data_IF_977198999447
#
_entry.id   IF_977198999447
#
_cell.length_a   1.000
_cell.length_b   1.000
_cell.length_c   1.000
_cell.angle_alpha   90.00
_cell.angle_beta   90.00
_cell.angle_gamma   90.00
#
_symmetry.space_group_name_H-M   'P 1'
#
loop_
_entity.id
_entity.type
_entity.pdbx_description
1 polymer ?
#
# COMPACT_ATOMS: atom_id res chain seq x y z
N UNK A 1 -21.60 73.04 -70.11
CA UNK A 1 -20.18 72.51 -69.53
C UNK A 1 -19.79 72.35 -68.11
N UNK A 2 -21.05 71.21 -67.72
CA UNK A 2 -19.95 69.45 -67.82
C UNK A 2 -18.66 69.82 -66.91
N UNK A 3 -19.52 69.39 -65.59
CA UNK A 3 -18.50 69.04 -64.40
C UNK A 3 -18.19 67.42 -64.79
N UNK A 4 -16.53 66.59 -64.31
CA UNK A 4 -16.51 65.86 -64.87
C UNK A 4 -16.61 65.07 -63.24
N UNK A 5 -17.24 63.71 -63.39
CA UNK A 5 -16.97 62.30 -63.00
C UNK A 5 -16.27 61.94 -61.50
N UNK A 6 -16.26 61.81 -60.54
CA UNK A 6 -15.37 61.21 -59.79
C UNK A 6 -14.88 59.57 -60.30
N UNK A 7 -13.52 59.51 -60.99
CA UNK A 7 -13.46 58.15 -61.19
C UNK A 7 -12.72 57.22 -60.09
N UNK A 8 -13.51 56.04 -60.15
CA UNK A 8 -13.03 54.91 -59.18
C UNK A 8 -11.70 54.23 -59.48
N UNK A 9 -10.96 54.57 -58.28
CA UNK A 9 -9.87 53.52 -58.83
C UNK A 9 -9.69 52.50 -57.62
N UNK A 10 -9.72 51.34 -57.81
CA UNK A 10 -9.30 50.03 -57.00
C UNK A 10 -8.43 49.90 -55.75
N UNK A 11 -8.98 49.06 -54.54
CA UNK A 11 -8.26 48.75 -53.50
C UNK A 11 -7.21 47.75 -53.76
N UNK A 12 -5.80 48.47 -53.72
CA UNK A 12 -4.88 47.56 -54.10
C UNK A 12 -4.50 46.63 -52.54
N UNK A 13 -5.56 45.52 -52.14
CA UNK A 13 -5.40 44.58 -50.74
C UNK A 13 -3.73 43.86 -51.04
N UNK A 14 -3.16 43.90 -49.88
CA UNK A 14 -1.70 43.38 -49.96
C UNK A 14 -1.95 41.69 -49.72
N UNK A 15 -1.71 41.02 -50.70
CA UNK A 15 -1.40 39.61 -50.24
C UNK A 15 -0.95 39.50 -49.03
N UNK A 16 -1.57 38.26 -48.31
CA UNK A 16 -1.56 37.49 -47.52
C UNK A 16 -0.25 36.71 -47.57
N UNK A 17 0.64 36.32 -46.60
CA UNK A 17 1.67 35.54 -46.42
C UNK A 17 1.42 34.23 -46.66
N UNK A 18 1.66 33.13 -47.64
CA UNK A 18 1.47 31.65 -47.33
C UNK A 18 2.12 30.82 -46.07
N UNK A 19 0.78 30.85 -45.63
CA UNK A 19 1.00 29.51 -44.62
C UNK A 19 1.94 28.43 -45.00
N UNK A 20 2.95 28.36 -44.18
CA UNK A 20 3.64 27.76 -43.55
C UNK A 20 3.05 26.26 -43.30
N UNK A 21 3.34 25.22 -43.98
CA UNK A 21 2.98 23.86 -43.79
C UNK A 21 2.62 23.47 -42.58
N UNK A 22 1.98 22.76 -41.73
CA UNK A 22 1.72 22.50 -40.03
C UNK A 22 2.96 21.07 -40.51
N UNK A 23 3.82 21.21 -39.32
CA UNK A 23 4.65 20.02 -39.85
C UNK A 23 3.50 18.73 -38.97
N UNK A 24 3.43 18.01 -39.77
CA UNK A 24 2.79 16.66 -39.63
C UNK A 24 3.29 15.77 -38.22
N UNK A 25 2.13 15.39 -37.03
CA UNK A 25 2.87 14.84 -35.89
C UNK A 25 3.75 13.64 -36.58
N UNK A 26 4.92 13.73 -35.66
CA UNK A 26 5.35 11.75 -36.42
C UNK A 26 4.45 11.01 -35.18
N UNK A 27 4.31 9.57 -35.48
CA UNK A 27 3.87 8.73 -34.49
C UNK A 27 4.77 8.46 -33.46
N UNK A 28 4.75 9.08 -32.31
CA UNK A 28 5.37 8.33 -30.82
C UNK A 28 5.41 7.35 -30.78
N UNK A 29 6.41 6.55 -31.08
CA UNK A 29 6.74 5.42 -30.51
C UNK A 29 6.84 5.56 -29.34
N UNK A 30 6.46 4.62 -28.35
CA UNK A 30 5.97 4.81 -26.89
C UNK A 30 6.95 4.17 -26.85
N UNK A 31 8.14 5.22 -25.92
CA UNK A 31 9.20 4.71 -25.48
C UNK A 31 9.06 3.99 -24.12
N UNK A 32 8.98 2.55 -24.13
CA UNK A 32 8.94 1.85 -22.91
C UNK A 32 10.32 2.38 -22.12
N UNK A 33 9.90 2.69 -20.89
CA UNK A 33 10.52 3.44 -20.11
C UNK A 33 11.04 2.57 -19.12
N UNK A 34 12.22 2.54 -18.04
CA UNK A 34 12.49 1.81 -17.41
C UNK A 34 11.71 1.51 -16.03
N UNK A 35 10.45 2.36 -16.39
CA UNK A 35 9.38 1.68 -15.35
C UNK A 35 8.50 1.08 -15.99
N UNK A 36 8.34 0.80 -17.16
CA UNK A 36 7.91 -1.03 -17.65
C UNK A 36 8.72 -1.91 -17.56
N UNK A 37 9.83 -1.64 -17.25
CA UNK A 37 10.67 -2.74 -17.24
C UNK A 37 10.43 -3.22 -15.52
N UNK A 38 10.45 -2.43 -14.41
CA UNK A 38 10.40 -2.29 -13.34
C UNK A 38 9.31 -3.09 -12.79
N UNK A 39 7.84 -2.61 -13.54
CA UNK A 39 6.70 -3.15 -13.41
C UNK A 39 6.52 -4.58 -13.70
N UNK A 40 7.26 -5.15 -14.70
CA UNK A 40 7.45 -6.27 -15.92
C UNK A 40 7.87 -7.18 -14.72
N UNK A 41 9.47 -6.80 -13.77
CA UNK A 41 9.86 -7.46 -13.37
C UNK A 41 8.91 -7.70 -11.73
N UNK A 42 8.25 -6.86 -11.73
CA UNK A 42 7.82 -6.86 -10.09
C UNK A 42 6.43 -7.59 -10.85
N UNK A 43 5.60 -7.68 -11.78
CA UNK A 43 4.55 -8.83 -12.17
C UNK A 43 4.90 -10.16 -12.27
N UNK A 44 6.22 -10.28 -12.72
CA UNK A 44 7.43 -11.49 -12.87
C UNK A 44 7.33 -11.93 -11.44
N UNK A 45 7.90 -11.55 -10.58
CA UNK A 45 8.47 -12.11 -9.05
C UNK A 45 7.03 -12.17 -8.96
N UNK A 46 6.11 -11.03 -8.32
CA UNK A 46 4.85 -11.92 -7.81
C UNK A 46 4.08 -12.86 -8.71
N UNK A 47 4.38 -13.39 -9.82
CA UNK A 47 3.76 -14.10 -10.44
C UNK A 47 4.55 -15.55 -10.27
N UNK A 48 5.46 -15.65 -10.43
CA UNK A 48 6.80 -16.90 -10.03
C UNK A 48 6.29 -16.87 -8.69
N UNK A 49 6.09 -16.15 -7.27
CA UNK A 49 5.69 -16.90 -6.29
C UNK A 49 4.57 -17.34 -5.97
N UNK A 50 3.75 -16.75 -7.12
CA UNK A 50 2.10 -17.07 -7.12
C UNK A 50 1.98 -18.85 -7.08
N UNK A 51 2.54 -18.94 -8.52
CA UNK A 51 2.97 -20.25 -9.08
C UNK A 51 3.76 -21.01 -8.23
N UNK A 52 4.95 -20.78 -7.42
CA UNK A 52 5.57 -21.39 -6.49
C UNK A 52 4.09 -22.20 -5.25
N UNK A 53 3.80 -21.08 -4.93
CA UNK A 53 2.69 -21.09 -3.86
C UNK A 53 1.62 -22.18 -4.14
N UNK A 54 0.93 -21.60 -5.71
CA UNK A 54 0.12 -22.57 -6.44
C UNK A 54 0.40 -24.33 -5.99
N UNK A 55 2.05 -24.48 -6.61
CA UNK A 55 2.19 -25.78 -6.84
C UNK A 55 2.61 -26.03 -5.61
N UNK A 56 2.69 -25.86 -4.36
CA UNK A 56 3.18 -26.44 -3.31
C UNK A 56 4.38 -26.54 -2.74
N UNK A 57 5.46 -25.31 -3.56
CA UNK A 57 6.74 -25.58 -3.98
C UNK A 57 7.49 -26.41 -3.81
N UNK A 58 7.44 -27.74 -4.43
CA UNK A 58 7.84 -29.12 -4.32
C UNK A 58 8.06 -29.82 -3.18
N UNK A 59 7.97 -28.76 -2.26
CA UNK A 59 8.53 -29.20 -0.76
C UNK A 59 7.75 -28.44 0.19
N UNK A 60 7.28 -29.84 1.43
CA UNK A 60 7.28 -28.54 2.70
C UNK A 60 7.52 -27.82 2.95
N UNK A 61 9.39 -28.51 3.28
CA UNK A 61 10.61 -27.23 3.81
C UNK A 61 10.45 -26.04 2.89
N UNK A 62 10.24 -25.87 1.72
CA UNK A 62 10.79 -25.26 0.77
C UNK A 62 9.08 -24.14 0.99
N UNK A 63 7.65 -24.69 0.92
CA UNK A 63 6.77 -24.05 1.19
C UNK A 63 7.04 -22.79 2.76
N UNK A 64 7.60 -23.72 3.59
CA UNK A 64 7.66 -23.02 5.18
C UNK A 64 8.38 -21.54 4.86
N UNK A 65 9.92 -21.91 4.49
CA UNK A 65 10.94 -21.29 4.27
C UNK A 65 10.44 -19.79 3.25
N UNK A 66 9.57 -20.00 2.11
CA UNK A 66 8.93 -19.10 1.54
C UNK A 66 7.96 -18.46 1.54
N UNK A 67 6.96 -18.97 2.61
CA UNK A 67 5.92 -18.30 3.69
C UNK A 67 5.97 -17.45 4.42
N UNK A 68 7.47 -17.76 5.47
CA UNK A 68 8.25 -17.17 6.42
C UNK A 68 9.02 -16.41 5.80
N UNK A 69 10.34 -16.67 5.65
CA UNK A 69 11.03 -15.75 5.05
C UNK A 69 10.95 -15.27 3.52
N UNK A 70 10.39 -15.90 2.95
CA UNK A 70 10.33 -14.79 2.12
C UNK A 70 9.08 -14.03 1.63
N UNK A 71 8.20 -13.78 2.55
CA UNK A 71 7.04 -13.07 3.13
C UNK A 71 8.43 -11.78 4.12
N UNK A 72 9.11 -12.33 5.39
CA UNK A 72 10.04 -11.31 5.85
C UNK A 72 10.68 -10.43 5.13
N UNK A 73 11.52 -11.21 4.02
CA UNK A 73 12.39 -10.36 2.89
C UNK A 73 11.67 -9.29 2.12
N UNK A 74 10.42 -9.96 1.80
CA UNK A 74 9.64 -9.12 1.06
C UNK A 74 9.22 -7.53 1.65
N UNK A 75 8.59 -7.72 3.11
CA UNK A 75 8.51 -6.81 3.82
C UNK A 75 9.18 -6.40 4.11
N UNK A 76 10.73 -6.45 4.40
CA UNK A 76 11.90 -5.41 4.74
C UNK A 76 12.74 -4.77 3.34
N UNK A 77 12.02 -5.94 2.29
CA UNK A 77 12.41 -4.49 1.13
C UNK A 77 11.52 -3.30 0.74
N UNK A 78 10.33 -3.40 1.07
CA UNK A 78 9.31 -2.47 1.44
C UNK A 78 9.92 -1.56 2.37
N UNK A 79 9.91 -1.88 3.62
CA UNK A 79 11.34 -1.09 4.58
C UNK A 79 12.02 -0.64 4.75
N UNK A 80 12.96 -0.99 3.71
CA UNK A 80 14.05 -0.12 3.14
C UNK A 80 13.77 0.58 2.03
N UNK A 81 12.91 0.16 1.36
CA UNK A 81 12.60 1.16 -0.06
C UNK A 81 12.21 2.64 0.56
N UNK A 82 11.30 2.42 1.52
CA UNK A 82 10.47 3.68 1.89
C UNK A 82 11.10 4.04 3.21
N UNK A 83 12.13 3.58 3.59
CA UNK A 83 13.45 4.78 4.21
C UNK A 83 13.83 4.98 3.48
N UNK A 84 14.66 4.86 2.50
CA UNK A 84 15.47 4.92 1.50
C UNK A 84 14.62 6.08 0.45
N UNK A 85 13.56 6.11 0.34
CA UNK A 85 12.88 7.18 -0.25
C UNK A 85 12.99 8.40 0.25
N UNK A 86 12.16 8.16 2.12
CA UNK A 86 12.08 9.34 2.71
C UNK A 86 13.52 10.15 3.18
N UNK A 87 14.73 9.43 2.57
CA UNK A 87 15.92 10.28 2.70
C UNK A 87 16.33 11.21 1.71
N UNK A 88 15.67 10.76 0.51
CA UNK A 88 16.14 11.67 -0.52
C UNK A 88 15.30 13.36 -0.81
N UNK A 89 16.29 14.34 -1.41
CA UNK A 89 15.89 15.55 -1.04
C UNK A 89 14.25 16.06 -1.45
N UNK A 90 13.88 15.17 -2.36
CA UNK A 90 12.59 15.96 -2.84
C UNK A 90 11.40 15.58 -2.77
N UNK A 91 11.64 14.43 -1.79
CA UNK A 91 10.67 13.07 -0.98
C UNK A 91 9.45 14.47 -0.53
N UNK A 92 7.94 14.14 -0.85
CA UNK A 92 6.47 14.47 -0.23
C UNK A 92 6.50 13.34 0.66
N UNK A 93 5.68 14.39 1.63
CA UNK A 93 5.32 13.58 2.45
C UNK A 93 5.77 12.46 3.66
N UNK A 94 7.25 12.77 3.75
CA UNK A 94 8.43 12.09 4.55
C UNK A 94 7.51 11.31 5.76
N UNK A 95 6.82 12.22 6.60
CA UNK A 95 6.47 11.58 7.58
C UNK A 95 5.62 9.77 7.82
N UNK A 96 4.84 9.93 5.95
CA UNK A 96 4.04 8.96 5.78
C UNK A 96 4.89 7.96 5.86
N UNK A 97 5.89 8.24 4.97
CA UNK A 97 6.90 7.28 4.07
C UNK A 97 7.81 6.55 5.60
N UNK A 98 8.13 6.98 6.24
CA UNK A 98 8.60 6.56 7.45
C UNK A 98 7.67 5.94 8.00
N UNK A 99 6.54 6.14 8.13
CA UNK A 99 5.57 4.77 9.16
C UNK A 99 5.06 3.96 7.92
N UNK A 100 5.16 4.04 6.65
CA UNK A 100 5.07 2.58 6.04
C UNK A 100 5.97 1.87 5.97
N UNK A 101 7.56 2.26 5.72
CA UNK A 101 8.64 1.41 6.36
C UNK A 101 8.85 0.95 7.93
N UNK A 102 8.00 1.31 9.14
CA UNK A 102 8.22 0.90 10.25
C UNK A 102 6.90 -0.20 10.12
N UNK A 103 5.60 0.48 9.55
CA UNK A 103 4.80 -0.42 9.76
C UNK A 103 5.82 -2.01 8.80
N UNK A 104 6.21 -1.60 7.51
CA UNK A 104 6.93 -3.09 6.98
C UNK A 104 7.80 -3.58 7.60
N UNK A 105 8.58 -2.91 8.72
CA UNK A 105 9.45 -3.55 9.36
C UNK A 105 9.27 -4.36 10.29
N UNK A 106 8.04 -4.24 11.17
CA UNK A 106 7.02 -5.11 12.27
C UNK A 106 6.45 -6.12 11.13
N UNK A 107 6.02 -6.04 9.92
CA UNK A 107 5.58 -7.29 9.58
C UNK A 107 6.79 -8.06 9.68
N UNK A 108 8.36 -7.08 8.93
CA UNK A 108 9.19 -8.11 8.48
C UNK A 108 9.64 -9.31 10.02
N UNK A 109 9.83 -8.28 11.06
CA UNK A 109 10.02 -9.09 12.43
C UNK A 109 9.00 -9.94 12.45
N UNK A 110 7.34 -9.75 12.36
CA UNK A 110 6.52 -10.83 12.82
C UNK A 110 7.03 -11.71 11.87
N UNK A 111 7.06 -11.61 10.59
CA UNK A 111 7.51 -13.13 9.43
C UNK A 111 8.89 -14.16 10.15
N UNK A 112 9.31 -13.04 10.31
CA UNK A 112 11.12 -13.61 10.59
C UNK A 112 10.80 -14.65 12.36
N UNK A 113 10.28 -14.36 13.28
CA UNK A 113 9.40 -14.36 14.25
C UNK A 113 9.18 -15.96 13.90
N UNK A 114 7.97 -15.59 13.01
CA UNK A 114 7.16 -17.02 12.53
C UNK A 114 7.28 -17.77 11.95
N UNK A 115 8.48 -17.65 11.39
CA UNK A 115 9.48 -18.70 10.46
C UNK A 115 10.82 -19.25 11.59
N UNK A 116 11.34 -18.58 12.66
CA UNK A 116 11.65 -18.65 13.45
C UNK A 116 11.31 -20.27 14.43
N UNK A 117 9.98 -20.12 14.39
CA UNK A 117 9.24 -20.82 15.38
C UNK A 117 8.80 -22.01 14.03
N UNK A 118 8.48 -22.25 12.69
CA UNK A 118 8.56 -22.95 12.24
C UNK A 118 9.69 -23.90 11.52
N UNK A 119 10.40 -23.39 10.93
CA UNK A 119 11.39 -23.54 10.01
C UNK A 119 12.53 -24.37 11.44
N UNK A 120 13.03 -23.38 12.30
CA UNK A 120 14.38 -23.84 12.87
C UNK A 120 13.84 -24.45 14.33
N UNK A 121 12.59 -23.82 14.57
CA UNK A 121 11.78 -24.53 16.04
C UNK A 121 11.28 -26.47 15.62
N UNK A 122 10.84 -26.06 14.20
CA UNK A 122 10.10 -27.11 13.61
C UNK A 122 8.65 -27.15 14.61
N UNK A 123 8.25 -26.27 15.08
CA UNK A 123 6.70 -26.28 16.30
C UNK A 123 6.18 -24.95 15.54
N UNK A 124 4.48 -25.39 15.45
CA UNK A 124 3.13 -23.84 15.29
C UNK A 124 3.95 -23.07 16.33
N UNK A 125 3.63 -22.00 15.58
CA UNK A 125 3.66 -20.68 16.78
C UNK A 125 2.49 -20.70 17.74
N UNK A 126 3.02 -20.54 18.82
CA UNK A 126 2.06 -20.45 20.08
C UNK A 126 0.81 -19.30 19.91
N UNK A 127 -0.09 -19.35 20.81
CA UNK A 127 -1.34 -18.38 20.13
C UNK A 127 -1.38 -17.68 22.02
N UNK A 128 -0.90 -17.01 22.53
CA UNK A 128 -0.59 -15.48 22.33
C UNK A 128 1.53 -15.87 21.86
N UNK A 129 1.85 -15.03 21.01
CA UNK A 129 3.43 -14.95 20.43
C UNK A 129 4.04 -13.81 20.24
N UNK A 130 5.23 -14.53 20.12
CA UNK A 130 6.07 -12.58 20.10
C UNK A 130 5.35 -11.95 18.46
N UNK A 131 5.20 -13.03 17.56
CA UNK A 131 4.82 -12.74 15.95
C UNK A 131 3.63 -11.84 15.73
N UNK A 132 3.02 -12.10 17.11
CA UNK A 132 1.27 -11.62 16.69
C UNK A 132 1.64 -9.82 17.33
N UNK A 133 2.34 -9.82 18.47
CA UNK A 133 3.07 -8.46 19.31
C UNK A 133 3.57 -7.41 17.42
N UNK A 134 4.39 -8.64 17.01
CA UNK A 134 4.91 -7.38 15.84
C UNK A 134 3.18 -7.07 14.58
N UNK A 135 2.82 -7.95 14.59
CA UNK A 135 1.57 -8.12 14.13
C UNK A 135 0.65 -7.08 14.19
N UNK A 136 0.73 -6.85 15.24
CA UNK A 136 -0.68 -5.87 15.94
C UNK A 136 0.12 -4.53 16.13
N UNK A 137 1.40 -3.85 15.84
CA UNK A 137 1.61 -3.15 15.69
C UNK A 137 2.84 -2.84 14.14
N UNK A 138 2.26 -3.74 13.32
CA UNK A 138 2.09 -3.30 11.56
C UNK A 138 1.05 -2.28 11.31
N UNK A 139 0.17 -2.71 12.11
CA UNK A 139 -1.34 -1.78 11.86
C UNK A 139 -1.13 -0.19 12.38
N UNK A 140 -0.83 0.23 13.17
CA UNK A 140 -1.16 1.21 13.78
C UNK A 140 0.11 2.31 12.96
N UNK A 141 0.98 2.44 12.79
CA UNK A 141 1.66 2.99 12.03
C UNK A 141 1.13 2.95 10.59
N UNK A 142 0.87 2.14 10.15
CA UNK A 142 -0.07 1.94 8.54
C UNK A 142 -1.37 3.11 8.74
N UNK A 143 -2.03 2.70 9.81
CA UNK A 143 -3.10 3.77 9.71
C UNK A 143 -2.91 5.15 10.14
N UNK A 144 -1.43 5.67 10.62
CA UNK A 144 -0.99 6.54 11.00
C UNK A 144 -0.71 7.81 9.38
N UNK A 145 -0.03 6.66 8.72
CA UNK A 145 0.78 7.25 7.45
C UNK A 145 -0.50 6.98 6.34
N UNK A 146 -1.48 6.60 6.66
CA UNK A 146 -2.60 6.58 5.91
C UNK A 146 -3.32 8.32 6.31
N UNK A 147 -3.42 8.65 7.47
CA UNK A 147 -4.15 9.75 7.82
C UNK A 147 -3.29 10.91 7.71
N UNK A 148 -1.86 10.99 8.61
CA UNK A 148 -1.01 11.99 7.02
C UNK A 148 -1.17 12.04 5.66
N UNK A 149 -1.42 11.62 5.02
CA UNK A 149 -1.69 11.45 3.63
C UNK A 149 -3.00 12.10 3.41
N UNK A 150 -3.87 11.52 4.27
CA UNK A 150 -5.06 12.64 3.71
C UNK A 150 -5.18 13.73 4.51
N UNK A 151 -4.75 14.36 5.68
CA UNK A 151 -4.78 15.45 6.54
C UNK A 151 -3.87 16.10 6.19
N UNK A 152 -3.09 15.93 5.22
CA UNK A 152 -1.88 16.70 5.08
C UNK A 152 -1.20 18.10 6.24
N UNK A 153 -0.87 17.72 7.24
CA UNK A 153 -0.97 18.33 8.61
C UNK A 153 0.56 19.26 8.23
N UNK A 154 0.27 20.73 8.19
CA UNK A 154 1.69 21.51 8.06
C UNK A 154 1.63 22.48 9.10
N UNK A 155 0.56 22.52 10.07
CA UNK A 155 0.86 23.49 10.93
C UNK A 155 0.57 22.30 12.39
N UNK A 156 1.24 23.04 13.57
CA UNK A 156 1.27 22.25 14.99
C UNK A 156 0.00 22.03 15.51
N UNK A 157 -1.04 22.36 15.17
CA UNK A 157 -2.44 22.01 15.38
C UNK A 157 -2.87 21.54 14.60
N UNK A 158 -2.32 21.30 13.14
CA UNK A 158 -2.93 20.05 12.64
C UNK A 158 -2.29 18.26 12.64
N UNK A 159 -1.17 18.68 13.52
CA UNK A 159 -0.42 17.40 13.83
C UNK A 159 -0.92 17.30 15.29
N UNK A 160 -1.18 18.31 15.82
CA UNK A 160 -2.02 17.70 17.57
C UNK A 160 -3.46 17.40 17.01
N UNK A 161 -4.09 17.45 15.98
CA UNK A 161 -5.41 16.76 15.55
C UNK A 161 -5.21 15.54 15.15
N UNK A 162 -4.41 15.56 14.36
CA UNK A 162 -3.66 14.30 13.89
C UNK A 162 -3.95 13.20 14.83
N UNK A 163 -2.78 13.79 15.97
CA UNK A 163 -2.35 12.71 17.41
C UNK A 163 -3.81 12.35 18.04
N UNK A 164 -4.32 13.47 18.11
CA UNK A 164 -6.07 13.34 19.22
C UNK A 164 -6.96 12.27 18.02
N UNK A 165 -6.50 12.41 16.78
CA UNK A 165 -7.26 10.96 15.85
C UNK A 165 -7.08 9.86 16.12
N UNK A 166 -5.59 9.72 15.87
CA UNK A 166 -4.96 8.44 15.95
C UNK A 166 -4.83 7.87 17.26
N UNK A 167 -5.26 8.57 18.42
CA UNK A 167 -5.28 8.54 19.95
C UNK A 167 -7.07 7.68 20.09
N UNK A 168 -7.76 8.85 19.70
CA UNK A 168 -9.29 8.27 19.36
C UNK A 168 -9.69 7.10 18.73
N UNK A 169 -9.53 7.03 17.69
CA UNK A 169 -9.03 5.22 16.52
C UNK A 169 -8.77 4.36 17.75
N UNK A 170 -7.01 4.46 17.91
CA UNK A 170 -6.82 3.28 18.69
C UNK A 170 -7.24 2.91 20.51
N UNK A 171 -7.84 4.12 20.76
CA UNK A 171 -8.10 4.29 22.22
C UNK A 171 -10.03 3.26 22.23
N UNK A 172 -10.76 4.11 21.44
CA UNK A 172 -11.69 3.22 20.85
C UNK A 172 -11.59 1.66 20.69
N UNK A 173 -10.73 1.14 20.03
CA UNK A 173 -10.50 -0.23 19.22
C UNK A 173 -9.98 -1.47 20.64
N UNK A 174 -9.04 -0.57 21.08
CA UNK A 174 -8.10 -0.94 22.77
C UNK A 174 -9.50 -1.06 23.27
N UNK A 175 -10.32 0.13 23.75
CA UNK A 175 -11.80 -0.42 24.63
C UNK A 175 -12.65 -1.75 24.09
N UNK A 176 -13.14 -1.50 22.63
CA UNK A 176 -13.90 -2.45 22.29
C UNK A 176 -13.27 -3.90 22.44
N UNK A 177 -12.29 -3.85 22.19
CA UNK A 177 -11.24 -5.67 21.90
C UNK A 177 -11.48 -6.07 23.42
N UNK A 178 -10.98 -5.24 24.55
CA UNK A 178 -10.82 -5.33 25.90
C UNK A 178 -12.34 -5.89 26.49
N UNK A 179 -13.31 -4.79 25.96
CA UNK A 179 -14.31 -4.96 26.43
C UNK A 179 -15.46 -6.21 26.38
N UNK A 180 -15.15 -6.35 24.84
CA UNK A 180 -15.89 -7.65 24.32
C UNK A 180 -14.98 -8.98 24.73
N UNK A 181 -13.94 -9.12 24.94
CA UNK A 181 -12.71 -10.46 25.19
C UNK A 181 -13.36 -10.46 26.89
N UNK A 182 -13.43 -9.27 27.84
CA UNK A 182 -13.77 -9.28 29.16
C UNK A 182 -15.50 -9.99 29.14
N UNK A 183 -16.15 -9.93 28.10
CA UNK A 183 -17.68 -10.26 28.32
C UNK A 183 -17.27 -11.59 27.61
N UNK A 184 -16.94 -12.75 26.52
CA UNK A 184 -16.02 -13.37 26.02
C UNK A 184 -16.02 -14.03 27.44
N UNK A 185 -14.92 -13.82 28.26
CA UNK A 185 -14.36 -14.80 29.09
C UNK A 185 -15.53 -14.99 30.41
N UNK A 186 -15.97 -13.48 30.99
CA UNK A 186 -17.32 -13.74 31.75
C UNK A 186 -18.22 -14.84 31.54
N UNK A 187 -18.50 -15.33 30.08
CA UNK A 187 -19.44 -16.44 29.84
C UNK A 187 -19.00 -17.83 30.06
N UNK A 188 -18.18 -17.59 30.84
CA UNK A 188 -16.90 -18.75 31.00
C UNK A 188 -16.87 -20.12 29.37
N UNK A 189 -15.87 -20.34 30.04
CA UNK A 189 -15.22 -21.87 28.91
C UNK A 189 -14.23 -21.61 27.96
N UNK A 190 -14.05 -19.88 27.77
CA UNK A 190 -13.19 -19.94 26.61
C UNK A 190 -11.59 -19.26 27.18
N UNK A 191 -10.74 -19.43 26.16
CA UNK A 191 -9.30 -18.85 26.49
C UNK A 191 -8.68 -17.53 27.01
N UNK A 192 -7.66 -17.55 28.06
CA UNK A 192 -8.16 -17.11 28.69
C UNK A 192 -8.06 -15.33 28.21
N UNK A 193 -8.93 -14.07 28.67
CA UNK A 193 -9.10 -12.51 28.68
C UNK A 193 -7.84 -11.80 27.26
N UNK A 194 -7.00 -11.90 27.59
CA UNK A 194 -5.71 -11.87 27.06
C UNK A 194 -5.59 -11.98 25.50
N UNK A 195 -5.86 -13.64 25.13
CA UNK A 195 -5.86 -13.82 23.78
C UNK A 195 -7.58 -13.57 23.24
N UNK A 196 -8.42 -13.70 23.95
CA UNK A 196 -9.74 -13.30 23.44
C UNK A 196 -9.97 -11.64 22.69
N UNK A 197 -8.91 -10.83 24.09
CA UNK A 197 -8.66 -9.72 23.06
C UNK A 197 -7.83 -9.38 22.24
N UNK A 198 -6.35 -10.13 21.96
CA UNK A 198 -5.85 -10.37 20.96
C UNK A 198 -6.57 -10.73 19.22
N UNK A 199 -7.37 -11.89 19.72
CA UNK A 199 -8.11 -12.21 18.46
C UNK A 199 -9.29 -11.56 17.82
N UNK A 200 -9.97 -10.29 18.94
CA UNK A 200 -10.85 -9.29 18.52
C UNK A 200 -9.49 -8.06 17.96
N UNK A 201 -8.56 -8.01 18.62
CA UNK A 201 -7.78 -6.91 18.03
C UNK A 201 -7.77 -6.50 16.61
N UNK A 202 -7.18 -8.23 15.92
CA UNK A 202 -7.16 -8.40 14.26
C UNK A 202 -7.88 -7.62 13.56
N UNK A 203 -9.07 -8.42 13.57
CA UNK A 203 -10.31 -7.74 12.89
C UNK A 203 -10.83 -6.66 12.94
N UNK A 204 -10.83 -5.87 14.07
CA UNK A 204 -10.85 -4.75 14.57
C UNK A 204 -9.71 -3.09 13.41
N UNK A 205 -8.51 -3.65 13.61
CA UNK A 205 -7.76 -3.33 12.98
C UNK A 205 -7.86 -3.18 11.50
N UNK A 206 -8.36 -4.42 11.02
CA UNK A 206 -8.71 -5.19 9.85
C UNK A 206 -9.38 -3.63 9.00
N UNK A 207 -10.73 -3.44 9.54
CA UNK A 207 -11.47 -3.06 9.83
C UNK A 207 -11.55 -1.15 9.47
N UNK A 208 -10.17 -0.86 10.79
CA UNK A 208 -10.14 0.70 10.58
C UNK A 208 -8.78 1.13 8.99
N UNK A 209 -8.22 -0.12 8.90
CA UNK A 209 -7.27 -0.01 8.22
C UNK A 209 -7.78 -0.04 6.40
N UNK A 210 -9.07 -0.97 6.06
CA UNK A 210 -9.89 -0.57 4.76
C UNK A 210 -11.02 0.22 5.05
N UNK A 211 -11.32 0.76 5.79
CA UNK A 211 -12.20 1.79 6.14
C UNK A 211 -11.06 3.13 6.00
N UNK A 212 -10.17 3.34 5.98
CA UNK A 212 -9.22 4.44 5.76
C UNK A 212 -8.21 4.20 4.33
N UNK A 213 -8.31 2.96 3.82
CA UNK A 213 -7.98 3.03 2.58
C UNK A 213 -9.20 3.54 1.41
N UNK A 214 -10.21 2.87 2.07
CA UNK A 214 -11.75 2.95 1.07
C UNK A 214 -11.62 4.51 1.22
N UNK A 215 -11.46 5.41 2.30
CA UNK A 215 -12.05 6.98 2.77
C UNK A 215 -10.86 7.52 1.95
N UNK A 216 -9.53 7.32 1.67
CA UNK A 216 -8.49 7.65 0.74
C UNK A 216 -8.74 7.46 -0.79
N UNK A 217 -9.04 6.37 -1.53
CA UNK A 217 -9.87 5.99 -2.23
C UNK A 217 -10.75 6.47 -3.09
N UNK A 218 -11.98 7.22 -2.07
CA UNK A 218 -12.94 7.97 -2.51
C UNK A 218 -12.65 9.68 -2.39
N UNK A 219 -11.38 9.80 -1.73
CA UNK A 219 -11.77 11.34 -1.44
C UNK A 219 -11.03 11.72 -2.76
N UNK A 220 -10.32 11.22 -3.86
CA UNK A 220 -9.46 11.54 -5.17
C UNK A 220 -10.03 12.84 -5.85
N UNK A 221 -9.36 13.68 -5.44
CA UNK A 221 -9.46 14.62 -6.32
C UNK A 221 -8.62 14.27 -7.55
N UNK A 222 -8.23 14.28 -8.66
CA UNK A 222 -7.87 14.33 -9.72
C UNK A 222 -6.47 14.39 -9.81
N UNK A 223 -5.65 15.58 -8.82
CA UNK A 223 -4.15 15.70 -8.93
C UNK A 223 -3.53 14.60 -7.91
N UNK A 224 -3.72 13.56 -7.65
CA UNK A 224 -3.00 12.30 -6.64
C UNK A 224 -1.99 11.65 -7.47
N UNK A 225 -1.28 11.79 -7.35
CA UNK A 225 0.47 11.41 -8.13
C UNK A 225 0.16 9.89 -7.73
N UNK A 226 0.24 9.20 -8.96
CA UNK A 226 0.83 7.44 -9.11
C UNK A 226 0.81 6.72 -7.67
N UNK A 227 2.26 7.18 -7.14
CA UNK A 227 3.30 6.54 -5.96
C UNK A 227 2.12 6.70 -4.47
N UNK A 228 1.13 7.41 -4.61
CA UNK A 228 0.13 7.49 -3.61
C UNK A 228 -1.20 6.63 -3.40
N UNK A 229 -1.33 6.27 -4.97
CA UNK A 229 -2.37 5.65 -5.57
C UNK A 229 -1.62 4.08 -5.25
N UNK A 230 -0.58 3.78 -5.61
CA UNK A 230 -0.01 2.76 -5.65
C UNK A 230 0.33 1.95 -3.73
N UNK A 231 0.31 3.20 -3.07
CA UNK A 231 0.80 2.75 -1.54
C UNK A 231 -0.74 1.96 -1.13
N UNK A 232 -1.52 3.14 -1.34
CA UNK A 232 -2.79 2.70 -1.12
C UNK A 232 -3.69 1.29 -1.68
N UNK A 233 -2.90 0.96 -2.85
CA UNK A 233 -3.50 -0.03 -3.54
C UNK A 233 -2.41 -1.72 -2.34
N UNK A 234 -1.51 -1.14 -2.73
CA UNK A 234 -0.27 -2.16 -1.83
C UNK A 234 -1.08 -2.57 -0.14
N UNK A 235 -1.59 -1.47 0.31
CA UNK A 235 -2.25 -1.92 1.88
C UNK A 235 -3.34 -2.08 1.68
N UNK A 236 -4.28 -1.87 0.58
CA UNK A 236 -5.47 -2.81 0.18
C UNK A 236 -5.23 -4.22 0.03
N UNK A 237 -4.72 -4.71 -0.86
CA UNK A 237 -4.30 -5.88 -0.49
C UNK A 237 -3.75 -6.91 0.31
N UNK A 238 -2.98 -6.38 1.27
CA UNK A 238 -2.19 -6.56 2.60
C UNK A 238 -3.77 -6.71 3.19
N UNK A 239 -4.65 -5.84 3.39
CA UNK A 239 -5.24 -5.71 4.44
C UNK A 239 -6.54 -6.86 3.83
N UNK A 240 -6.74 -7.09 2.74
CA UNK A 240 -7.82 -7.98 2.32
C UNK A 240 -7.31 -9.46 2.28
N UNK A 241 -5.99 -9.71 2.03
CA UNK A 241 -5.32 -10.80 2.96
C UNK A 241 -5.41 -10.99 4.32
N UNK A 242 -5.34 -10.19 4.82
CA UNK A 242 -5.24 -9.78 6.42
C UNK A 242 -6.55 -10.38 7.10
N UNK A 243 -7.80 -9.69 6.35
CA UNK A 243 -9.27 -10.11 6.79
C UNK A 243 -9.13 -11.67 6.21
N UNK A 244 -8.87 -11.84 5.04
CA UNK A 244 -9.46 -13.89 4.91
C UNK A 244 -8.23 -14.50 5.70
N UNK A 245 -7.55 -14.34 5.78
CA UNK A 245 -6.82 -14.43 7.05
C UNK A 245 -6.91 -15.10 8.43
N UNK A 246 -8.26 -14.10 8.85
CA UNK A 246 -9.15 -13.79 10.00
C UNK A 246 -10.28 -14.57 9.65
N UNK A 247 -10.54 -15.14 8.83
CA UNK A 247 -11.94 -15.61 8.18
C UNK A 247 -11.67 -17.13 8.90
N UNK A 248 -12.94 -17.65 9.52
CA UNK A 248 -12.44 -19.39 10.04
C UNK A 248 -12.39 -19.85 8.90
N UNK A 249 -12.91 -20.20 8.40
CA UNK A 249 -12.71 -20.89 6.69
C UNK A 249 -11.47 -21.14 6.50
N UNK A 250 -10.40 -20.04 6.40
CA UNK A 250 -8.89 -20.03 6.09
C UNK A 250 -8.26 -20.43 7.28
N UNK A 251 -8.60 -19.86 7.92
CA UNK A 251 -7.87 -19.61 9.57
C UNK A 251 -7.27 -20.82 9.80
N UNK A 252 -7.99 -21.74 9.84
CA UNK A 252 -8.10 -23.41 10.64
C UNK A 252 -7.35 -24.04 9.18
N UNK A 253 -7.54 -23.76 8.43
CA UNK A 253 -6.82 -24.57 7.01
C UNK A 253 -5.36 -23.96 6.70
N UNK A 254 -4.91 -22.53 6.88
CA UNK A 254 -3.83 -22.06 6.61
C UNK A 254 -2.47 -23.09 7.28
N UNK A 255 -1.64 -22.94 5.74
CA UNK A 255 -0.37 -23.13 5.76
C UNK A 255 0.50 -22.59 5.24
N UNK A 256 2.03 -22.16 5.79
CA UNK A 256 2.97 -21.22 5.11
C UNK A 256 3.17 -21.73 4.19
N UNK A 257 3.39 -20.78 3.14
CA UNK A 257 3.48 -21.16 1.31
C UNK A 257 2.52 -21.03 0.69
N UNK A 258 1.39 -20.86 1.19
CA UNK A 258 0.21 -21.09 0.18
C UNK A 258 0.09 -19.62 -0.47
N UNK A 259 -1.44 -19.79 -0.96
CA UNK A 259 -1.72 -18.70 -2.16
C UNK A 259 -1.56 -17.31 -1.50
N UNK A 260 -2.23 -17.61 0.14
CA UNK A 260 -2.51 -16.08 0.74
C UNK A 260 -1.33 -15.25 0.78
N UNK A 261 -0.13 -16.41 0.98
CA UNK A 261 1.36 -15.66 0.98
C UNK A 261 1.48 -14.74 0.05
N UNK A 262 1.18 -15.27 -1.05
CA UNK A 262 1.08 -14.33 -2.41
C UNK A 262 0.79 -13.09 -2.37
N UNK A 263 -0.72 -12.82 -1.74
CA UNK A 263 -0.86 -11.85 -1.49
C UNK A 263 -0.20 -10.51 -1.06
N UNK A 264 -0.22 -11.18 0.27
CA UNK A 264 1.19 -10.11 1.26
C UNK A 264 2.33 -9.92 0.55
N UNK A 265 3.23 -10.87 -0.01
CA UNK A 265 4.27 -11.04 -0.49
C UNK A 265 4.01 -9.96 -1.69
N UNK A 266 2.99 -9.85 -2.63
CA UNK A 266 2.83 -8.90 -3.17
C UNK A 266 2.47 -7.42 -3.08
N UNK A 267 1.63 -7.45 -1.55
CA UNK A 267 1.26 -6.34 -1.36
C UNK A 267 2.36 -5.80 -0.98
N UNK A 268 3.48 -6.38 0.23
CA UNK A 268 4.48 -5.71 0.45
C UNK A 268 5.73 -5.19 -0.59
N UNK A 269 5.63 -6.35 -2.01
CA UNK A 269 6.30 -5.96 -2.91
C UNK A 269 6.16 -4.31 -3.84
N UNK A 270 4.63 -4.10 -3.93
CA UNK A 270 4.06 -2.92 -4.14
C UNK A 270 4.10 -2.29 -3.53
N UNK A 271 3.99 -2.59 -2.13
CA UNK A 271 4.29 -0.91 -1.28
C UNK A 271 6.29 -0.61 -1.21
N UNK A 272 6.87 -1.40 -1.68
CA UNK A 272 8.20 -1.34 -1.79
C UNK A 272 8.64 -0.59 -3.36
N UNK A 273 7.60 -0.88 -4.60
CA UNK A 273 8.04 -0.67 -5.89
C UNK A 273 6.95 1.54 -5.57
N UNK A 274 6.13 1.30 -4.32
CA UNK A 274 5.09 3.06 -4.76
C UNK A 274 5.75 3.99 -4.33
N UNK A 275 6.73 4.09 -3.84
CA UNK A 275 7.57 5.55 -3.67
C UNK A 275 8.64 5.68 -4.75
N UNK A 276 8.41 4.98 -5.90
CA UNK A 276 9.46 5.07 -7.18
C UNK A 276 8.85 5.26 -8.47
N UNK A 277 7.76 5.17 -8.44
CA UNK A 277 6.13 5.28 -9.65
C UNK A 277 6.27 7.08 -9.90
N UNK A 278 7.22 6.90 -10.86
CA UNK A 278 6.95 8.28 -11.61
C UNK A 278 5.60 9.11 -11.76
N UNK A 279 5.64 10.20 -11.29
CA UNK A 279 4.59 10.91 -12.34
C UNK A 279 4.60 10.84 -13.78
N UNK A 280 3.52 10.16 -14.20
CA UNK A 280 3.01 10.66 -15.62
C UNK A 280 3.26 12.27 -16.12
N UNK A 281 4.41 12.85 -16.27
CA UNK A 281 4.20 13.64 -17.00
C UNK A 281 2.62 13.75 -18.17
N UNK A 282 2.23 15.14 -17.74
CA UNK A 282 0.90 15.21 -18.53
C UNK A 282 1.82 15.75 -20.48
N UNK A 283 1.23 14.96 -21.50
CA UNK A 283 2.07 15.51 -22.73
C UNK A 283 0.74 16.66 -22.93
N UNK A 284 1.58 18.02 -22.89
CA UNK A 284 1.58 19.41 -23.40
C UNK A 284 1.13 19.26 -24.65
#
# INVERSE_FOLDING_TARGET
>A
MNAPSPSTILDARPRAPRAAGVPRPRPSVPRRGPTAVHQLLLALVCGAYAIGAALGWGSRQLALVMGDFGLSAAAAAAAVSCFLYARSRRVRFRPAWLLFGLSSAMAAMGNLVWGWYEVVLGRPVPSPSYADLFFLCFAPPAIVGLLVLAKRPVTKAGWVCLALDAWLIGGSLLTLSWSLALAQAAKGGGPGVAHAALSLAYPLLDIALVSMVLALHFRRSGAHRPAVNTAIGALALTVMCDALFTSPLLHYSYRSGQLLDAGWFAGSLLLAYAPWVAPRQPEE
#
